data_IF_559342312754
#
_entry.id   IF_559342312754
#
_cell.length_a   1.000
_cell.length_b   1.000
_cell.length_c   1.000
_cell.angle_alpha   90.00
_cell.angle_beta   90.00
_cell.angle_gamma   90.00
#
_symmetry.space_group_name_H-M   'P 1'
#
loop_
_entity.id
_entity.type
_entity.pdbx_description
1 polymer ?
#
# COMPACT_ATOMS: atom_id res chain seq x y z
N UNK A 1 14.09 0.87 15.86
CA UNK A 1 13.40 1.22 14.31
C UNK A 1 13.74 0.15 12.77
N UNK A 2 15.10 -0.54 13.26
CA UNK A 2 15.85 -1.33 12.31
C UNK A 2 14.95 -2.35 11.56
N UNK A 3 13.94 -2.86 12.67
CA UNK A 3 13.06 -4.30 12.35
C UNK A 3 11.48 -3.66 11.65
N UNK A 4 11.17 -2.42 11.21
CA UNK A 4 10.46 -1.65 9.98
C UNK A 4 10.98 -2.13 8.88
N UNK A 5 11.92 -1.84 8.82
CA UNK A 5 13.04 -1.51 7.24
C UNK A 5 12.97 -3.07 6.98
N UNK A 6 13.18 -4.01 7.22
CA UNK A 6 13.15 -5.30 6.83
C UNK A 6 11.77 -5.83 6.22
N UNK A 7 10.46 -5.25 6.64
CA UNK A 7 9.29 -5.86 6.50
C UNK A 7 8.87 -4.99 5.27
N UNK A 8 9.25 -3.74 4.86
CA UNK A 8 9.09 -3.32 4.51
C UNK A 8 9.37 -3.53 2.31
N UNK A 9 10.78 -3.64 2.82
CA UNK A 9 11.54 -4.06 1.55
C UNK A 9 11.34 -5.47 1.18
N UNK A 10 10.70 -6.59 2.09
CA UNK A 10 10.36 -7.65 1.76
C UNK A 10 9.05 -7.74 0.93
N UNK A 11 8.23 -6.51 1.31
CA UNK A 11 6.97 -6.61 0.73
C UNK A 11 7.01 -6.33 -0.84
N UNK A 12 8.22 -5.35 -1.22
CA UNK A 12 8.37 -4.42 -2.74
C UNK A 12 8.95 -5.88 -3.28
N UNK A 13 9.84 -6.61 -2.84
CA UNK A 13 10.32 -7.45 -4.14
C UNK A 13 9.32 -8.76 -4.60
N UNK A 14 8.24 -8.53 -4.13
CA UNK A 14 7.26 -9.52 -4.44
C UNK A 14 6.44 -9.77 -5.57
N UNK A 15 6.00 -7.86 -5.69
CA UNK A 15 5.41 -7.03 -6.96
C UNK A 15 5.89 -6.97 -8.95
N UNK A 16 5.86 -8.16 -9.25
CA UNK A 16 5.73 -8.01 -10.63
C UNK A 16 4.87 -8.36 -11.28
N UNK A 17 3.55 -6.87 -11.98
CA UNK A 17 2.95 -7.32 -13.06
C UNK A 17 3.18 -6.38 -13.95
N UNK A 18 2.45 -6.75 -15.38
CA UNK A 18 2.75 -5.93 -16.49
C UNK A 18 1.05 -4.73 -16.89
N UNK A 19 1.59 -3.91 -17.40
CA UNK A 19 0.87 -2.83 -17.51
C UNK A 19 -0.85 -3.70 -18.08
N UNK A 20 -1.90 -3.19 -17.16
CA UNK A 20 -3.27 -3.39 -18.28
C UNK A 20 -3.53 -1.95 -18.65
N UNK A 21 -4.53 -2.19 -19.52
CA UNK A 21 -5.12 -0.73 -20.41
C UNK A 21 -6.50 -0.13 -19.54
N UNK A 22 -6.15 1.03 -19.87
CA UNK A 22 -7.33 2.19 -18.46
C UNK A 22 -9.04 1.86 -19.43
N UNK A 23 -9.39 0.91 -19.02
CA UNK A 23 -11.00 0.72 -19.20
C UNK A 23 -11.89 1.91 -18.20
N UNK A 24 -12.70 2.65 -18.93
CA UNK A 24 -13.87 3.63 -18.76
C UNK A 24 -14.45 3.21 -17.61
N UNK A 25 -14.67 3.92 -16.34
CA UNK A 25 -15.94 3.39 -15.42
C UNK A 25 -16.64 4.21 -15.42
N UNK A 26 -18.00 3.78 -15.90
CA UNK A 26 -19.24 4.23 -15.43
C UNK A 26 -19.54 4.42 -14.08
N UNK A 27 -20.30 5.32 -13.60
CA UNK A 27 -21.01 5.43 -12.56
C UNK A 27 -22.60 5.03 -13.13
N UNK A 28 -22.98 4.50 -11.63
CA UNK A 28 -24.87 4.47 -12.13
C UNK A 28 -25.17 4.03 -10.63
N UNK A 29 -26.02 4.81 -10.09
CA UNK A 29 -26.47 5.11 -8.89
C UNK A 29 -27.59 4.11 -8.55
N UNK A 30 -27.95 3.68 -7.50
CA UNK A 30 -29.41 3.14 -6.83
C UNK A 30 -29.57 2.15 -5.70
N UNK A 31 -29.84 2.87 -4.38
CA UNK A 31 -31.15 2.33 -3.99
C UNK A 31 -30.78 1.60 -2.43
N UNK A 32 -31.32 0.90 -1.69
CA UNK A 32 -31.22 0.48 -0.68
C UNK A 32 -32.81 -0.30 -0.70
N UNK A 33 -32.85 -1.25 -0.83
CA UNK A 33 -34.02 -2.57 -0.74
C UNK A 33 -33.85 -3.39 0.92
N UNK A 34 -34.71 -3.32 1.28
CA UNK A 34 -34.90 -4.31 2.30
C UNK A 34 -35.18 -5.78 1.83
N UNK A 35 -34.81 -6.24 2.58
CA UNK A 35 -34.36 -8.24 2.28
C UNK A 35 -35.18 -8.95 3.34
N UNK A 36 -36.02 -9.91 3.41
CA UNK A 36 -36.11 -10.85 3.91
C UNK A 36 -35.85 -11.93 4.32
N UNK A 37 -35.56 -13.04 5.68
CA UNK A 37 -35.21 -14.32 5.37
C UNK A 37 -35.75 -15.20 5.07
N UNK A 38 -34.71 -15.87 4.22
CA UNK A 38 -35.01 -17.28 4.06
C UNK A 38 -33.98 -17.63 3.66
N UNK A 39 -33.65 -18.42 3.87
CA UNK A 39 -32.35 -19.40 4.09
C UNK A 39 -32.93 -21.01 3.37
N UNK A 40 -32.44 -21.19 1.82
CA UNK A 40 -32.13 -22.68 1.61
C UNK A 40 -30.73 -23.34 1.71
N UNK A 41 -30.80 -24.75 2.05
CA UNK A 41 -29.25 -25.08 2.03
C UNK A 41 -28.74 -25.92 0.71
N UNK A 42 -27.85 -25.02 0.80
CA UNK A 42 -27.02 -25.16 -0.36
C UNK A 42 -25.89 -26.52 -0.30
N UNK A 43 -26.00 -27.19 -1.18
CA UNK A 43 -25.07 -28.15 -1.24
C UNK A 43 -23.27 -28.23 -1.60
N UNK A 44 -22.99 -29.28 -0.74
CA UNK A 44 -21.43 -28.75 -0.54
C UNK A 44 -20.26 -28.93 -1.73
N UNK A 45 -20.89 -28.65 -2.73
CA UNK A 45 -19.60 -28.94 -4.31
C UNK A 45 -18.05 -28.28 -3.85
N UNK A 46 -17.31 -28.92 -3.26
CA UNK A 46 -16.06 -28.62 -2.98
C UNK A 46 -15.33 -28.50 -4.18
N UNK A 47 -15.23 -27.45 -5.18
CA UNK A 47 -14.00 -26.97 -5.54
C UNK A 47 -13.38 -26.27 -5.71
N UNK A 48 -12.14 -26.42 -5.26
CA UNK A 48 -11.29 -25.28 -4.49
C UNK A 48 -11.03 -24.49 -6.10
N UNK A 49 -11.71 -23.31 -5.62
CA UNK A 49 -11.80 -22.26 -6.73
C UNK A 49 -10.16 -21.78 -6.43
N UNK A 50 -9.36 -22.25 -7.31
CA UNK A 50 -7.80 -21.53 -7.76
C UNK A 50 -7.88 -20.27 -7.50
N UNK A 51 -7.56 -19.66 -6.84
CA UNK A 51 -7.21 -18.14 -7.08
C UNK A 51 -7.06 -17.35 -8.49
N UNK A 52 -7.33 -16.66 -8.83
CA UNK A 52 -7.17 -16.14 -10.15
C UNK A 52 -5.58 -15.46 -10.32
N UNK A 53 -5.57 -15.13 -9.12
CA UNK A 53 -4.08 -14.21 -8.83
C UNK A 53 -2.92 -15.12 -8.98
N UNK A 54 -3.22 -16.63 -8.36
CA UNK A 54 -2.00 -17.81 -8.28
C UNK A 54 -2.42 -18.65 -9.68
N UNK A 55 -3.27 -18.46 -10.58
CA UNK A 55 -3.03 -19.25 -11.86
C UNK A 55 -2.83 -18.15 -12.81
N UNK A 56 -2.08 -16.91 -12.87
CA UNK A 56 -1.68 -15.83 -14.14
C UNK A 56 -0.26 -15.85 -13.14
N UNK A 57 0.45 -16.30 -12.90
CA UNK A 57 1.72 -16.31 -12.61
C UNK A 57 3.21 -17.58 -13.37
N UNK A 58 2.39 -18.27 -13.87
CA UNK A 58 3.02 -19.63 -14.31
C UNK A 58 3.97 -19.31 -15.64
N UNK A 59 3.20 -18.39 -16.54
CA UNK A 59 3.74 -17.85 -17.86
C UNK A 59 4.43 -16.85 -17.98
N UNK A 60 5.45 -16.86 -17.46
CA UNK A 60 6.49 -16.09 -18.13
C UNK A 60 6.85 -15.55 -16.88
N UNK A 61 7.02 -16.71 -15.76
CA UNK A 61 8.20 -16.20 -14.39
C UNK A 61 9.42 -16.74 -14.68
N UNK A 62 10.35 -15.58 -15.05
CA UNK A 62 11.86 -16.17 -14.97
C UNK A 62 11.85 -16.66 -13.89
N UNK A 63 12.35 -17.67 -13.20
CA UNK A 63 13.19 -17.96 -12.08
C UNK A 63 13.18 -17.28 -11.06
N UNK A 64 12.53 -16.02 -10.33
CA UNK A 64 13.42 -15.52 -9.53
C UNK A 64 13.98 -15.81 -8.47
N UNK A 65 15.08 -15.58 -9.02
CA UNK A 65 16.31 -16.33 -8.14
C UNK A 65 16.01 -15.52 -6.59
N UNK A 66 15.98 -15.86 -5.29
CA UNK A 66 15.74 -15.36 -4.03
C UNK A 66 16.31 -14.30 -3.99
N UNK A 67 16.26 -12.82 -3.36
CA UNK A 67 16.47 -11.71 -3.52
C UNK A 67 17.51 -11.81 -2.40
N UNK A 68 18.71 -12.02 -2.56
CA UNK A 68 19.92 -11.64 -1.74
C UNK A 68 19.18 -10.63 -0.83
N UNK A 69 19.41 -10.74 0.61
CA UNK A 69 19.14 -9.60 1.80
C UNK A 69 20.52 -8.58 1.48
N UNK A 70 20.09 -7.78 1.72
CA UNK A 70 20.28 -6.12 1.18
C UNK A 70 20.66 -5.61 2.85
N UNK A 71 21.95 -5.98 3.04
CA UNK A 71 22.14 -4.81 4.76
C UNK A 71 21.72 -3.57 4.59
N UNK A 72 21.22 -3.33 5.91
CA UNK A 72 20.54 -2.51 6.27
C UNK A 72 22.21 -1.61 6.54
N UNK A 73 22.25 -0.17 6.55
CA UNK A 73 23.25 0.81 6.37
C UNK A 73 22.59 1.62 7.41
N UNK A 74 22.69 2.20 8.63
CA UNK A 74 22.22 2.64 9.53
C UNK A 74 23.53 3.38 10.63
N UNK A 75 23.89 4.67 10.46
CA UNK A 75 24.74 5.40 11.25
C UNK A 75 23.70 6.66 11.90
N UNK A 76 24.01 6.95 12.85
CA UNK A 76 24.05 7.83 13.43
C UNK A 76 21.82 7.80 13.92
N UNK A 77 21.42 6.23 14.13
CA UNK A 77 20.22 6.05 13.85
C UNK A 77 19.27 6.37 12.41
N UNK A 78 20.25 6.78 10.98
CA UNK A 78 19.64 6.65 10.29
C UNK A 78 20.13 6.10 9.09
N UNK A 79 19.27 5.50 8.25
CA UNK A 79 19.30 4.75 7.23
C UNK A 79 20.17 5.57 6.21
N UNK A 80 21.27 5.14 5.59
CA UNK A 80 22.35 6.17 4.32
C UNK A 80 22.22 5.18 3.51
N UNK A 81 22.15 5.39 2.18
CA UNK A 81 22.01 4.70 1.40
C UNK A 81 22.92 3.64 0.61
N UNK A 82 23.28 2.78 0.33
CA UNK A 82 24.61 2.11 -0.22
C UNK A 82 24.40 1.48 -1.52
N UNK A 83 25.77 1.05 -2.56
CA UNK A 83 25.56 0.85 -3.41
C UNK A 83 24.18 -0.38 -3.73
N UNK A 84 24.31 -1.43 -2.73
CA UNK A 84 23.74 -2.59 -2.64
C UNK A 84 21.63 -2.49 -2.52
N UNK A 85 21.61 -0.78 -1.82
CA UNK A 85 20.57 -0.62 -2.25
C UNK A 85 19.62 0.28 -3.48
N UNK A 86 21.22 1.04 -3.88
CA UNK A 86 20.35 1.31 -5.07
C UNK A 86 20.12 0.46 -6.40
N UNK A 87 21.41 -1.03 -6.24
CA UNK A 87 21.22 -1.82 -7.32
C UNK A 87 19.57 -2.44 -6.86
N UNK A 88 19.64 -2.64 -5.68
CA UNK A 88 17.81 -3.20 -5.27
C UNK A 88 17.33 -2.46 -5.86
N UNK A 89 17.25 -0.57 -5.86
CA UNK A 89 16.10 0.13 -6.13
C UNK A 89 16.18 -0.24 -7.70
N UNK A 90 17.60 -0.74 -8.34
CA UNK A 90 17.01 -0.35 -9.62
C UNK A 90 16.52 -1.44 -10.07
N UNK A 91 16.70 -3.16 -9.57
CA UNK A 91 16.26 -4.49 -9.54
C UNK A 91 14.58 -4.06 -9.93
N UNK A 92 14.06 -3.48 -8.66
CA UNK A 92 12.61 -3.53 -8.69
C UNK A 92 12.08 -2.89 -9.62
N UNK A 93 12.89 -1.90 -10.47
CA UNK A 93 12.25 -1.61 -11.56
C UNK A 93 12.27 0.41 -11.03
N UNK A 94 12.93 0.63 -10.20
CA UNK A 94 13.30 2.29 -10.08
C UNK A 94 11.71 3.15 -8.89
N UNK A 95 11.63 4.33 -9.15
CA UNK A 95 10.95 4.62 -8.45
C UNK A 95 9.21 4.79 -9.45
N UNK A 96 9.62 4.58 -10.86
CA UNK A 96 8.47 4.56 -11.14
C UNK A 96 7.20 3.31 -11.34
N UNK A 97 8.29 2.18 -10.68
CA UNK A 97 7.87 1.13 -10.06
C UNK A 97 6.94 0.94 -8.89
N UNK A 98 7.63 1.83 -7.78
CA UNK A 98 7.42 2.08 -6.57
C UNK A 98 6.09 2.78 -6.52
N UNK A 99 6.08 3.84 -7.46
CA UNK A 99 4.47 4.63 -7.73
C UNK A 99 3.47 3.67 -8.31
N UNK A 100 3.94 2.79 -9.17
CA UNK A 100 2.81 2.20 -9.97
C UNK A 100 2.42 1.13 -8.66
N UNK A 101 2.85 0.92 -7.42
CA UNK A 101 2.25 -0.47 -6.93
C UNK A 101 1.70 0.75 -6.03
N UNK A 102 2.09 2.11 -5.13
CA UNK A 102 1.49 3.07 -4.21
C UNK A 102 0.04 3.46 -4.66
N UNK A 103 -0.24 3.73 -6.19
CA UNK A 103 -1.24 3.96 -6.94
C UNK A 103 -2.20 3.47 -6.98
N UNK A 104 -1.75 1.74 -6.99
CA UNK A 104 -2.68 0.51 -6.57
C UNK A 104 -3.31 -0.08 -5.58
N UNK A 105 -2.53 0.87 -4.47
CA UNK A 105 -2.45 0.90 -3.08
C UNK A 105 -3.23 1.45 -2.08
N UNK A 106 -3.56 2.98 -2.17
CA UNK A 106 -3.61 3.81 -2.05
C UNK A 106 -5.42 3.99 -2.26
N UNK A 107 -5.35 3.56 -3.62
CA UNK A 107 -7.19 3.44 -3.52
C UNK A 107 -7.99 2.61 -2.75
N UNK A 108 -7.02 1.17 -2.68
CA UNK A 108 -7.52 0.18 -1.77
C UNK A 108 -7.43 0.51 -0.37
N UNK A 109 -6.89 1.16 0.01
CA UNK A 109 -6.88 1.33 1.39
C UNK A 109 -7.66 2.52 1.67
N UNK A 110 -8.09 3.65 1.14
CA UNK A 110 -9.05 4.88 1.19
C UNK A 110 -10.54 4.33 1.49
N UNK A 111 -10.87 3.23 0.75
CA UNK A 111 -11.55 2.47 0.66
C UNK A 111 -11.94 1.41 1.93
N UNK A 112 -10.88 0.90 2.79
CA UNK A 112 -10.75 0.69 3.96
C UNK A 112 -11.38 1.79 5.33
N UNK A 113 -12.76 0.98 5.87
CA UNK A 113 -13.52 2.05 7.14
C UNK A 113 -11.99 2.10 8.26
N UNK A 114 -11.37 1.48 8.38
CA UNK A 114 -10.85 1.52 9.49
C UNK A 114 -9.63 2.22 9.16
N UNK A 115 -8.57 2.04 8.19
CA UNK A 115 -7.65 2.68 7.51
C UNK A 115 -7.57 4.24 6.99
N UNK A 116 -8.98 4.56 6.17
CA UNK A 116 -9.39 5.96 5.63
C UNK A 116 -9.22 6.67 7.07
N UNK A 117 -9.56 6.23 8.25
CA UNK A 117 -9.60 7.30 9.50
C UNK A 117 -8.31 7.94 9.63
N UNK A 118 -7.18 7.46 9.30
CA UNK A 118 -5.85 8.11 9.02
C UNK A 118 -5.65 8.70 8.05
N UNK A 119 -6.22 9.33 7.16
CA UNK A 119 -5.63 10.17 5.87
C UNK A 119 -6.66 11.39 5.94
N UNK A 120 -6.08 12.23 6.11
CA UNK A 120 -6.82 13.89 6.61
C UNK A 120 -7.43 13.91 5.58
N UNK A 121 -6.83 14.35 4.02
CA UNK A 121 -7.27 14.92 2.84
C UNK A 121 -6.26 13.47 1.92
N UNK A 122 -7.60 13.30 0.97
CA UNK A 122 -7.19 12.07 -0.06
C UNK A 122 -7.04 12.62 -1.36
N UNK A 123 -7.05 13.92 -1.05
CA UNK A 123 -6.70 14.36 -2.61
C UNK A 123 -4.88 14.92 -3.01
N UNK A 124 -4.50 14.55 -1.58
CA UNK A 124 -3.16 14.54 -1.51
C UNK A 124 -2.79 13.35 -2.25
N UNK A 125 -1.14 14.18 -2.75
CA UNK A 125 -0.68 12.88 -4.17
C UNK A 125 0.14 11.39 -2.90
N UNK A 126 -0.57 11.04 -2.40
CA UNK A 126 -0.09 9.92 -1.12
C UNK A 126 0.91 8.84 -1.99
N UNK A 127 0.55 8.44 -2.94
CA UNK A 127 1.01 7.38 -4.15
C UNK A 127 2.83 7.70 -4.12
N UNK A 128 2.74 9.05 -5.03
CA UNK A 128 3.91 9.91 -5.07
C UNK A 128 5.02 10.27 -4.03
N UNK A 129 4.48 10.64 -2.84
CA UNK A 129 4.81 10.67 -1.51
C UNK A 129 5.43 9.84 -1.18
N UNK A 130 5.04 8.70 -1.18
CA UNK A 130 5.19 7.48 -0.35
C UNK A 130 6.41 6.85 -1.08
N UNK A 131 6.29 7.17 -2.88
CA UNK A 131 7.44 6.09 -3.65
C UNK A 131 8.81 7.37 -3.96
N UNK A 132 8.46 8.39 -3.52
CA UNK A 132 9.70 9.38 -3.70
C UNK A 132 10.92 9.24 -2.34
N UNK A 133 9.50 9.11 -1.33
CA UNK A 133 10.24 8.98 0.02
C UNK A 133 11.23 7.63 -0.40
N UNK A 134 10.69 6.26 -0.20
CA UNK A 134 11.15 5.37 -0.45
C UNK A 134 12.61 4.79 -1.63
N UNK A 135 12.36 5.62 -2.80
CA UNK A 135 13.17 6.11 -4.09
C UNK A 135 14.62 6.95 -3.52
N UNK A 136 14.38 8.07 -2.57
CA UNK A 136 15.26 8.79 -2.02
C UNK A 136 15.95 7.86 -0.77
N UNK A 137 15.52 7.28 -0.12
CA UNK A 137 15.99 7.05 1.24
C UNK A 137 16.91 5.38 0.17
N UNK A 138 16.56 4.70 -0.71
CA UNK A 138 17.19 3.73 -1.56
C UNK A 138 18.45 4.47 -2.07
N UNK A 139 18.21 5.42 -2.84
CA UNK A 139 18.96 5.74 -3.67
C UNK A 139 20.36 7.00 -3.33
N UNK A 140 19.54 7.81 -2.08
CA UNK A 140 20.38 8.95 -2.04
C UNK A 140 19.79 10.57 -2.48
N UNK A 141 18.85 10.61 -3.91
CA UNK A 141 18.62 11.43 -4.46
C UNK A 141 17.30 11.95 -3.97
N UNK A 142 17.50 13.23 -4.36
CA UNK A 142 16.21 14.47 -3.24
C UNK A 142 15.34 14.19 -4.24
N UNK A 143 14.54 13.10 -4.28
CA UNK A 143 13.01 12.79 -4.36
C UNK A 143 11.40 13.55 -3.98
N UNK A 144 12.03 13.34 -2.93
CA UNK A 144 11.10 13.76 -1.45
C UNK A 144 11.17 15.11 -1.08
N UNK A 145 12.30 14.99 -0.08
CA UNK A 145 12.95 16.51 0.00
C UNK A 145 13.26 17.85 -0.69
N UNK A 146 13.37 17.53 -2.01
CA UNK A 146 13.14 18.57 -2.73
C UNK A 146 12.08 19.15 -3.13
N UNK A 147 10.86 18.71 -2.78
CA UNK A 147 9.54 18.82 -2.93
C UNK A 147 8.96 19.38 -1.57
N UNK A 148 9.85 20.03 -0.41
CA UNK A 148 8.90 20.00 0.87
C UNK A 148 9.16 21.92 0.83
N UNK A 149 10.15 22.33 0.17
CA UNK A 149 9.99 23.80 0.24
C UNK A 149 9.01 24.45 -0.50
N UNK A 150 8.37 23.72 -1.17
CA UNK A 150 6.99 24.15 -2.27
C UNK A 150 5.98 23.93 -1.90
N UNK A 151 5.71 23.02 -0.20
CA UNK A 151 4.27 22.50 0.40
C UNK A 151 4.13 23.61 0.79
N UNK A 152 2.62 23.48 1.04
CA UNK A 152 1.94 25.00 1.93
C UNK A 152 1.52 24.18 3.57
N UNK A 153 1.64 25.58 4.29
CA UNK A 153 1.97 25.13 5.45
C UNK A 153 1.23 23.77 6.43
N UNK A 154 -0.06 23.60 6.16
CA UNK A 154 -1.31 22.57 6.19
C UNK A 154 -0.94 21.46 5.40
N UNK A 155 0.09 21.22 4.91
CA UNK A 155 0.89 19.95 4.52
C UNK A 155 1.92 19.45 4.97
N UNK A 156 2.14 17.89 5.39
CA UNK A 156 2.70 17.13 6.02
C UNK A 156 4.31 18.11 5.21
N UNK A 157 4.82 18.20 6.37
CA UNK A 157 6.50 18.69 6.10
C UNK A 157 7.42 17.93 5.89
N UNK A 158 7.18 16.68 7.11
CA UNK A 158 7.85 15.53 6.63
C UNK A 158 7.32 14.27 7.28
N UNK A 159 8.11 13.00 7.27
CA UNK A 159 7.19 11.85 7.35
C UNK A 159 6.69 11.78 9.26
N UNK A 160 7.41 12.57 10.13
CA UNK A 160 7.05 12.60 11.34
C UNK A 160 5.77 13.42 11.62
N UNK A 161 5.88 14.41 11.07
CA UNK A 161 4.57 15.11 10.84
C UNK A 161 3.83 14.84 10.11
N UNK A 162 3.63 14.14 9.06
CA UNK A 162 2.75 13.35 8.55
C UNK A 162 2.02 11.98 9.00
N UNK A 163 3.22 11.26 9.71
CA UNK A 163 2.58 10.35 11.06
C UNK A 163 1.80 11.27 12.05
N UNK A 164 2.08 12.12 13.11
CA UNK A 164 1.07 12.84 13.63
C UNK A 164 0.08 13.18 13.05
N UNK A 165 -0.19 14.05 12.09
CA UNK A 165 -1.76 13.54 11.51
C UNK A 165 -2.41 12.91 11.37
N UNK A 166 -1.72 12.02 10.83
CA UNK A 166 -2.61 10.79 10.52
C UNK A 166 -2.90 9.96 11.64
N UNK A 167 -1.82 10.00 13.33
CA UNK A 167 -2.37 10.08 14.52
C UNK A 167 -3.43 10.92 14.78
N UNK A 168 -3.14 11.84 15.28
CA UNK A 168 -4.45 13.02 15.46
C UNK A 168 -5.68 13.49 14.83
N UNK A 169 -5.77 12.63 14.11
CA UNK A 169 -6.52 12.46 12.23
C UNK A 169 -8.28 12.94 13.48
N UNK A 170 -9.06 14.27 12.95
CA UNK A 170 -10.22 14.33 13.69
C UNK A 170 -11.23 13.40 13.19
N UNK A 171 -11.18 12.78 12.13
CA UNK A 171 -11.72 11.34 12.34
C UNK A 171 -12.09 10.34 12.99
N UNK A 172 -10.86 10.62 14.19
CA UNK A 172 -10.97 9.23 15.16
C UNK A 172 -11.29 10.29 16.48
N UNK A 173 -11.85 9.20 17.42
CA UNK A 173 -12.35 9.91 18.70
C UNK A 173 -10.88 10.40 19.89
N UNK A 174 -10.98 11.55 20.43
CA UNK A 174 -9.81 12.06 20.99
C UNK A 174 -9.33 10.90 22.34
N UNK A 175 -10.49 10.72 22.54
CA UNK A 175 -10.08 8.96 23.87
C UNK A 175 -9.13 7.91 22.94
N UNK A 176 -9.08 7.77 21.31
CA UNK A 176 -8.33 7.20 20.86
C UNK A 176 -6.65 7.92 20.18
N UNK A 177 -6.51 8.81 20.78
CA UNK A 177 -5.03 9.51 20.81
C UNK A 177 -4.15 9.39 21.92
N UNK A 178 -3.41 8.05 21.25
CA UNK A 178 -2.45 7.89 22.84
C UNK A 178 -1.24 9.29 22.43
N UNK A 179 -0.90 9.30 23.23
CA UNK A 179 0.70 10.46 23.22
C UNK A 179 1.97 9.83 21.88
N UNK A 180 1.70 8.76 21.66
CA UNK A 180 2.69 8.05 20.77
C UNK A 180 2.20 6.79 19.51
N UNK A 181 2.41 7.01 18.33
CA UNK A 181 1.95 6.62 17.38
C UNK A 181 2.41 4.65 17.99
N UNK A 182 1.70 3.94 18.37
CA UNK A 182 1.86 2.61 18.41
C UNK A 182 1.77 1.60 17.33
N UNK A 183 1.48 2.10 16.14
CA UNK A 183 1.25 1.76 14.65
C UNK A 183 2.32 1.74 14.67
N UNK A 184 3.73 2.08 14.91
CA UNK A 184 5.03 2.03 14.34
C UNK A 184 5.74 0.23 14.56
N UNK A 185 4.76 -0.38 15.44
CA UNK A 185 5.21 -1.95 15.49
C UNK A 185 4.17 -2.82 14.57
N UNK A 186 3.87 -1.89 13.44
CA UNK A 186 3.52 -2.61 11.54
C UNK A 186 2.64 -4.12 12.42
N UNK A 187 1.76 -3.49 12.61
CA UNK A 187 0.09 -5.04 12.67
C UNK A 187 -1.28 -4.17 11.46
N UNK A 188 -0.98 -3.42 11.26
CA UNK A 188 -2.21 -2.89 10.12
C UNK A 188 -1.97 -2.68 8.98
N UNK A 189 -0.57 -2.73 8.43
CA UNK A 189 -0.59 -3.10 7.11
C UNK A 189 -0.93 -4.10 6.87
N UNK A 190 -0.52 -5.37 7.48
CA UNK A 190 -1.05 -6.31 6.52
C UNK A 190 -2.32 -7.11 6.72
N UNK A 191 -3.29 -6.16 6.50
CA UNK A 191 -4.50 -6.34 6.48
C UNK A 191 -5.25 -6.42 5.45
N UNK A 192 -4.89 -4.89 4.72
CA UNK A 192 -5.11 -4.52 3.25
C UNK A 192 -4.75 -5.77 2.48
N UNK A 193 -3.46 -5.91 2.43
CA UNK A 193 -2.72 -6.70 1.64
C UNK A 193 -3.19 -7.97 1.51
N UNK A 194 -4.07 -8.76 2.32
CA UNK A 194 -4.09 -9.99 2.16
C UNK A 194 -5.75 -10.49 1.62
N UNK A 195 -6.79 -9.16 1.67
CA UNK A 195 -7.99 -9.53 1.88
C UNK A 195 -8.33 -9.27 -0.01
N UNK A 196 -8.31 -10.78 -0.41
CA UNK A 196 -9.07 -11.07 -1.84
C UNK A 196 -9.92 -10.57 -1.76
N UNK A 197 -10.64 -9.75 -2.99
CA UNK A 197 -12.31 -9.29 -3.06
C UNK A 197 -12.75 -10.72 -3.36
N UNK A 198 -14.40 -10.37 -2.14
CA UNK A 198 -15.32 -11.62 -2.57
C UNK A 198 -15.88 -11.39 -3.84
N UNK A 199 -15.79 -11.87 -4.96
CA UNK A 199 -16.70 -11.83 -5.89
C UNK A 199 -18.04 -12.39 -5.90
N UNK A 200 -18.93 -11.60 -5.44
CA UNK A 200 -20.49 -11.88 -5.53
C UNK A 200 -21.26 -10.59 -6.36
N UNK A 201 -21.55 -11.17 -7.05
CA UNK A 201 -22.39 -10.46 -7.98
C UNK A 201 -22.68 -10.48 -9.74
N UNK A 202 -23.38 -12.07 -9.97
CA UNK A 202 -23.95 -12.50 -11.20
C UNK A 202 -25.32 -12.61 -10.62
N UNK A 203 -25.90 -11.15 -11.70
CA UNK A 203 -26.93 -11.46 -11.81
C UNK A 203 -27.65 -11.89 -13.13
N UNK A 204 -27.69 -12.93 -13.38
CA UNK A 204 -28.72 -14.11 -14.40
C UNK A 204 -30.33 -12.99 -14.80
N UNK A 205 -30.13 -12.71 -15.93
CA UNK A 205 -31.69 -12.13 -16.13
C UNK A 205 -32.43 -13.77 -17.05
#
# INVERSE_FOLDING_TARGET
MADSWSKVVSLVTRFRSKSVPAGELRADDSEVGNMPDGHPAVSSGRHAARCPFLAQAEEGAHPSRPARPVPLNVIDRTHHPSKATRDLLASIGGRDRLLGVTSRFYPKMFRDRQLSLFVQNFEDPHPERLADWIAEKMSGRAYWSSQLSSRQPDQPQDRSHAHYLAWHSPKRPRSQWGDRCALCSGVAVRRVWTRSPSSDGTVSS
#
